data_IF_661930925585
#
_entry.id   IF_661930925585
#
_cell.length_a   1.000
_cell.length_b   1.000
_cell.length_c   1.000
_cell.angle_alpha   90.00
_cell.angle_beta   90.00
_cell.angle_gamma   90.00
#
_symmetry.space_group_name_H-M   'P 1'
#
loop_
_entity.id
_entity.type
_entity.pdbx_description
1 polymer ?
#
# COMPACT_ATOMS: atom_id res chain seq x y z
N UNK A 1 -0.59 -6.77 -19.18
CA UNK A 1 0.80 -6.06 -18.45
C UNK A 1 0.89 -6.39 -16.84
N UNK A 2 -0.25 -5.96 -16.00
CA UNK A 2 -0.24 -5.34 -14.87
C UNK A 2 0.28 -6.81 -13.81
N UNK A 3 0.19 -8.19 -14.62
CA UNK A 3 -0.40 -9.61 -13.61
C UNK A 3 0.80 -10.18 -14.33
N UNK A 4 1.76 -9.91 -15.50
CA UNK A 4 2.39 -10.78 -15.39
C UNK A 4 3.80 -10.34 -14.57
N UNK A 5 4.28 -12.02 -13.90
CA UNK A 5 5.98 -11.84 -13.37
C UNK A 5 6.73 -11.53 -14.35
N UNK A 6 8.45 -12.07 -13.61
CA UNK A 6 9.05 -11.70 -14.48
C UNK A 6 9.59 -13.10 -15.33
N UNK A 7 9.81 -12.75 -16.73
CA UNK A 7 10.35 -14.14 -17.26
C UNK A 7 11.26 -14.96 -16.62
N UNK A 8 12.75 -13.71 -16.23
CA UNK A 8 13.94 -14.76 -15.86
C UNK A 8 13.50 -15.12 -14.78
N UNK A 9 12.50 -14.90 -13.62
CA UNK A 9 12.03 -15.79 -12.74
C UNK A 9 11.05 -17.21 -13.15
N UNK A 10 10.08 -16.81 -14.03
CA UNK A 10 9.54 -18.18 -14.54
C UNK A 10 10.82 -19.26 -14.62
N UNK A 11 11.73 -18.92 -15.16
CA UNK A 11 12.86 -19.57 -16.17
C UNK A 11 13.48 -20.35 -14.72
N UNK A 12 13.97 -19.52 -13.45
CA UNK A 12 15.16 -19.74 -12.72
C UNK A 12 14.04 -20.94 -11.88
N UNK A 13 12.23 -20.72 -11.56
CA UNK A 13 11.51 -21.91 -11.08
C UNK A 13 11.51 -22.84 -11.47
N UNK A 14 11.64 -22.89 -13.11
CA UNK A 14 11.78 -24.42 -13.64
C UNK A 14 12.99 -25.13 -13.91
N UNK A 15 14.22 -24.05 -13.99
CA UNK A 15 15.17 -25.12 -13.90
C UNK A 15 15.33 -25.35 -12.13
N UNK A 16 15.67 -25.03 -11.26
CA UNK A 16 15.19 -25.82 -10.17
C UNK A 16 13.91 -26.83 -9.92
N UNK A 17 13.01 -26.87 -10.48
CA UNK A 17 11.99 -28.06 -10.42
C UNK A 17 12.68 -29.39 -11.31
N UNK A 18 13.26 -29.07 -12.35
CA UNK A 18 14.07 -29.90 -12.98
C UNK A 18 14.88 -30.51 -12.44
N UNK A 19 15.98 -29.71 -11.41
CA UNK A 19 17.22 -30.77 -11.17
C UNK A 19 16.91 -31.10 -9.90
N UNK A 20 15.75 -30.37 -8.97
CA UNK A 20 14.78 -31.26 -8.14
C UNK A 20 14.13 -31.95 -7.80
N UNK A 21 13.40 -32.32 -8.60
CA UNK A 21 12.44 -33.19 -9.45
C UNK A 21 12.05 -33.89 -10.43
N UNK A 22 13.51 -33.45 -11.29
CA UNK A 22 13.39 -34.46 -12.53
C UNK A 22 12.21 -34.37 -13.87
N UNK A 23 11.44 -33.00 -13.07
CA UNK A 23 10.34 -32.10 -13.79
C UNK A 23 10.34 -31.89 -15.14
N UNK A 24 9.57 -32.58 -16.40
CA UNK A 24 9.46 -31.90 -17.45
C UNK A 24 8.71 -30.93 -17.78
N UNK A 25 9.23 -29.56 -18.18
CA UNK A 25 8.58 -28.42 -18.42
C UNK A 25 8.32 -28.16 -19.49
N UNK A 26 6.84 -27.82 -19.46
CA UNK A 26 6.30 -27.24 -20.55
C UNK A 26 5.97 -25.84 -21.06
N UNK A 27 6.03 -25.18 -21.35
CA UNK A 27 5.23 -23.90 -21.94
C UNK A 27 4.41 -23.64 -22.71
N UNK A 28 3.09 -22.98 -21.88
CA UNK A 28 2.03 -22.77 -22.51
C UNK A 28 1.84 -20.88 -22.73
N UNK A 29 0.69 -20.80 -23.75
CA UNK A 29 0.41 -19.37 -23.92
C UNK A 29 -0.37 -19.06 -25.35
N UNK A 30 -1.00 -17.88 -25.42
CA UNK A 30 -1.13 -17.75 -26.35
C UNK A 30 0.12 -16.57 -27.39
N UNK A 31 -0.39 -16.74 -28.59
CA UNK A 31 0.50 -15.94 -29.61
C UNK A 31 1.53 -14.95 -29.17
N UNK A 32 0.45 -14.23 -27.91
CA UNK A 32 1.03 -12.88 -27.61
C UNK A 32 1.72 -12.72 -26.44
N UNK A 33 1.74 -14.19 -25.80
CA UNK A 33 2.51 -14.61 -24.84
C UNK A 33 4.21 -14.69 -25.05
N UNK A 34 4.87 -14.30 -23.88
CA UNK A 34 6.26 -13.96 -23.92
C UNK A 34 6.65 -15.11 -23.66
N UNK A 35 6.62 -16.50 -23.90
CA UNK A 35 7.73 -17.75 -23.51
C UNK A 35 9.00 -17.69 -23.70
N UNK A 36 9.64 -17.12 -25.26
CA UNK A 36 10.54 -16.51 -25.62
C UNK A 36 11.69 -16.03 -24.46
N UNK A 37 11.30 -14.78 -24.01
CA UNK A 37 12.11 -14.69 -22.81
C UNK A 37 12.40 -15.49 -22.37
N UNK A 38 11.03 -15.91 -21.33
CA UNK A 38 11.39 -17.35 -20.36
C UNK A 38 12.14 -18.60 -20.96
N UNK A 39 12.35 -18.32 -22.27
CA UNK A 39 12.91 -19.91 -22.46
C UNK A 39 14.50 -19.61 -22.82
N UNK A 40 15.04 -18.21 -23.19
CA UNK A 40 16.00 -17.88 -23.34
C UNK A 40 16.66 -17.47 -21.88
N UNK A 41 16.14 -17.64 -20.89
CA UNK A 41 16.41 -17.42 -19.47
C UNK A 41 16.41 -18.88 -18.98
N UNK A 42 15.81 -19.87 -19.54
CA UNK A 42 16.31 -21.23 -18.73
C UNK A 42 17.74 -21.56 -19.24
N UNK A 43 18.32 -22.26 -18.24
CA UNK A 43 19.30 -23.69 -18.37
C UNK A 43 18.73 -24.59 -18.95
N UNK A 44 17.98 -24.89 -18.97
CA UNK A 44 16.90 -26.81 -19.31
C UNK A 44 16.57 -26.35 -20.36
N UNK A 45 15.94 -26.99 -21.44
CA UNK A 45 15.33 -26.43 -22.71
C UNK A 45 13.97 -27.05 -22.19
N UNK A 46 12.85 -26.16 -22.48
CA UNK A 46 11.36 -26.88 -22.13
C UNK A 46 11.11 -27.47 -23.44
N UNK A 47 9.85 -28.25 -23.51
CA UNK A 47 9.05 -27.99 -24.60
C UNK A 47 7.79 -26.92 -24.64
N UNK A 48 8.17 -26.04 -25.75
CA UNK A 48 7.42 -24.60 -25.67
C UNK A 48 6.27 -24.90 -27.04
N UNK A 49 5.05 -24.93 -26.23
CA UNK A 49 3.92 -25.04 -27.08
C UNK A 49 3.16 -23.73 -27.50
N UNK A 50 4.12 -22.40 -26.69
CA UNK A 50 3.11 -21.04 -27.02
C UNK A 50 2.58 -20.96 -28.01
N UNK A 51 1.08 -20.80 -28.40
CA UNK A 51 0.68 -20.66 -29.91
C UNK A 51 0.20 -21.49 -30.29
N UNK A 52 0.40 -22.76 -30.13
CA UNK A 52 0.85 -23.61 -30.95
C UNK A 52 -0.59 -25.07 -30.65
N UNK A 53 -1.32 -24.49 -29.08
CA UNK A 53 -2.29 -25.50 -28.86
C UNK A 53 -3.54 -25.01 -29.59
N UNK A 54 -4.62 -25.63 -29.58
CA UNK A 54 -6.32 -24.95 -29.34
C UNK A 54 -6.40 -25.36 -27.61
N UNK A 55 -7.62 -24.51 -27.59
CA UNK A 55 -8.42 -24.80 -26.21
C UNK A 55 -8.74 -26.17 -25.75
N UNK A 56 -9.04 -26.64 -26.67
CA UNK A 56 -9.09 -28.56 -26.21
C UNK A 56 -7.84 -29.33 -25.76
N UNK A 57 -6.64 -28.62 -26.81
CA UNK A 57 -5.59 -29.81 -26.78
C UNK A 57 -4.67 -29.08 -25.56
N UNK A 58 -5.27 -27.67 -25.03
CA UNK A 58 -4.10 -26.94 -23.80
C UNK A 58 -5.22 -27.69 -22.93
N UNK A 59 -6.57 -27.94 -23.05
CA UNK A 59 -7.34 -28.22 -21.93
C UNK A 59 -6.68 -29.78 -21.50
N UNK A 60 -6.70 -30.90 -22.46
CA UNK A 60 -5.60 -32.02 -22.19
C UNK A 60 -4.52 -32.38 -21.70
N UNK A 61 -3.80 -31.38 -22.13
CA UNK A 61 -2.63 -31.23 -21.72
C UNK A 61 -2.06 -30.79 -20.33
N UNK A 62 -3.30 -30.13 -19.96
CA UNK A 62 -3.26 -29.13 -18.78
C UNK A 62 -3.65 -30.81 -17.75
N UNK A 63 -4.46 -31.16 -18.06
CA UNK A 63 -5.27 -32.53 -17.00
C UNK A 63 -4.39 -33.07 -17.04
N UNK A 64 -3.14 -33.86 -17.61
CA UNK A 64 -1.67 -34.72 -17.64
C UNK A 64 -0.88 -33.96 -16.84
N UNK A 65 -0.81 -32.31 -16.77
CA UNK A 65 0.45 -32.09 -16.03
C UNK A 65 0.33 -32.34 -14.23
N UNK A 66 1.45 -32.70 -13.42
CA UNK A 66 1.31 -32.80 -12.04
C UNK A 66 1.15 -31.81 -11.66
N UNK A 67 1.71 -30.42 -11.80
CA UNK A 67 1.25 -28.80 -11.81
C UNK A 67 1.05 -27.68 -12.52
N UNK A 68 0.53 -27.30 -12.72
CA UNK A 68 0.66 -26.06 -13.51
C UNK A 68 1.00 -24.48 -12.24
N UNK A 69 2.06 -23.95 -12.63
CA UNK A 69 2.43 -22.25 -12.54
C UNK A 69 1.91 -21.33 -13.21
N UNK A 70 1.70 -20.49 -12.88
CA UNK A 70 1.19 -19.12 -13.77
C UNK A 70 0.75 -17.75 -12.69
N UNK A 71 0.37 -16.77 -13.79
CA UNK A 71 -0.31 -15.69 -13.06
C UNK A 71 -1.61 -16.00 -12.95
N UNK A 72 -2.57 -14.89 -12.65
CA UNK A 72 -3.57 -14.73 -12.62
C UNK A 72 -4.53 -14.69 -13.91
N UNK A 73 -4.98 -15.25 -14.17
CA UNK A 73 -5.24 -15.99 -15.85
C UNK A 73 -6.04 -16.26 -16.37
N UNK A 74 -6.86 -16.95 -17.60
CA UNK A 74 -7.60 -17.96 -17.99
C UNK A 74 -7.09 -18.99 -17.67
N UNK A 75 -5.80 -19.38 -18.49
CA UNK A 75 -5.17 -20.26 -18.61
C UNK A 75 -5.29 -21.17 -16.59
N UNK A 76 -4.82 -20.37 -15.78
CA UNK A 76 -5.39 -20.74 -14.44
C UNK A 76 -6.65 -21.42 -13.97
N UNK A 77 -7.67 -20.90 -14.60
CA UNK A 77 -8.95 -21.35 -14.88
C UNK A 77 -9.21 -22.89 -15.32
N UNK A 78 -8.39 -23.01 -16.45
CA UNK A 78 -8.93 -23.81 -17.47
C UNK A 78 -7.86 -25.19 -16.46
N UNK A 79 -7.03 -24.76 -15.87
CA UNK A 79 -6.02 -25.65 -14.88
C UNK A 79 -6.70 -26.71 -13.89
N UNK A 80 -7.04 -25.51 -13.06
CA UNK A 80 -8.12 -25.78 -12.15
C UNK A 80 -9.62 -26.69 -12.79
N UNK A 81 -9.84 -25.94 -14.00
CA UNK A 81 -11.32 -26.51 -14.15
C UNK A 81 -11.18 -28.56 -14.33
N UNK A 82 -9.97 -28.92 -14.91
CA UNK A 82 -9.63 -30.05 -15.39
C UNK A 82 -9.03 -30.78 -14.26
N UNK A 83 -8.58 -30.14 -13.10
CA UNK A 83 -8.34 -30.93 -11.86
C UNK A 83 -6.67 -31.08 -12.00
N UNK A 84 -6.48 -30.01 -12.80
CA UNK A 84 -4.76 -30.16 -12.55
C UNK A 84 -4.15 -29.13 -11.42
N UNK A 85 -3.12 -30.11 -10.60
CA UNK A 85 -2.76 -29.04 -9.57
C UNK A 85 -2.06 -27.80 -10.05
N UNK A 86 -2.91 -26.17 -9.18
CA UNK A 86 -2.84 -24.86 -9.42
C UNK A 86 -2.26 -24.31 -8.23
N UNK A 87 -0.70 -23.92 -9.18
CA UNK A 87 0.21 -22.76 -8.13
C UNK A 87 -0.16 -21.60 -8.78
N UNK A 88 -0.98 -20.95 -8.20
CA UNK A 88 -1.41 -18.96 -8.79
C UNK A 88 -0.84 -18.16 -8.30
N UNK A 89 0.25 -17.27 -9.36
CA UNK A 89 1.03 -15.88 -8.72
C UNK A 89 0.09 -14.49 -8.75
N UNK A 90 -0.52 -13.66 -7.46
CA UNK A 90 -1.18 -13.23 -7.66
C UNK A 90 -0.56 -11.66 -6.96
N UNK A 91 -1.04 -10.50 -8.19
CA UNK A 91 -0.01 -9.05 -7.74
C UNK A 91 -1.57 -8.35 -7.47
N UNK A 92 -1.89 -7.56 -8.52
CA UNK A 92 -2.93 -6.17 -8.79
C UNK A 92 -4.73 -6.90 -8.35
N UNK A 93 -4.76 -8.43 -8.74
CA UNK A 93 -5.99 -8.65 -8.61
C UNK A 93 -6.57 -9.39 -7.31
N UNK A 94 -7.77 -9.45 -7.08
CA UNK A 94 -8.25 -9.74 -5.68
C UNK A 94 -8.05 -11.44 -5.91
N UNK A 95 -7.22 -11.90 -5.10
CA UNK A 95 -7.26 -13.12 -4.69
C UNK A 95 -8.47 -13.97 -4.12
N UNK A 96 -9.08 -13.42 -3.41
CA UNK A 96 -10.30 -13.91 -2.52
C UNK A 96 -11.11 -14.20 -3.31
N UNK A 97 -11.22 -13.52 -4.64
CA UNK A 97 -12.50 -13.44 -5.85
C UNK A 97 -11.99 -14.51 -6.76
N UNK A 98 -10.99 -14.50 -7.08
CA UNK A 98 -10.50 -14.81 -8.23
C UNK A 98 -9.73 -16.07 -8.59
N UNK A 99 -9.37 -16.07 -6.76
CA UNK A 99 -8.37 -17.92 -6.45
C UNK A 99 -9.16 -19.16 -7.74
N UNK A 100 -7.63 -20.06 -7.89
CA UNK A 100 -8.01 -21.36 -8.15
C UNK A 100 -9.80 -21.70 -8.02
N UNK A 101 -10.71 -22.28 -8.49
CA UNK A 101 -11.48 -22.76 -7.90
C UNK A 101 -10.94 -24.40 -8.45
N UNK A 102 -10.77 -25.22 -7.01
CA UNK A 102 -10.68 -26.55 -7.01
C UNK A 102 -11.00 -27.31 -6.16
N UNK A 103 -12.50 -27.48 -6.25
CA UNK A 103 -13.17 -28.83 -4.83
C UNK A 103 -12.77 -29.77 -5.19
N UNK A 104 -12.15 -30.23 -3.99
CA UNK A 104 -11.38 -31.96 -3.57
C UNK A 104 -9.83 -31.50 -4.97
N UNK A 105 -9.60 -30.85 -5.73
CA UNK A 105 -8.49 -30.67 -5.65
C UNK A 105 -6.81 -29.68 -5.16
N UNK A 106 -6.04 -29.61 -5.54
CA UNK A 106 -4.56 -28.59 -5.23
C UNK A 106 -4.66 -27.63 -5.53
N UNK A 107 -4.09 -26.54 -4.68
CA UNK A 107 -4.24 -25.09 -5.26
C UNK A 107 -3.55 -24.79 -3.86
N UNK A 108 -2.74 -23.61 -4.57
CA UNK A 108 -2.13 -22.36 -3.41
C UNK A 108 -1.79 -21.16 -4.11
N UNK A 109 -2.09 -19.89 -3.65
CA UNK A 109 -1.49 -18.83 -4.50
C UNK A 109 -0.72 -18.21 -3.35
N UNK A 110 0.46 -17.84 -4.41
CA UNK A 110 1.72 -16.73 -3.84
C UNK A 110 1.23 -15.55 -4.17
N UNK A 111 1.46 -14.67 -3.26
CA UNK A 111 1.94 -12.75 -3.03
C UNK A 111 2.38 -12.18 -2.03
N UNK A 112 2.52 -10.74 -2.27
CA UNK A 112 3.34 -10.37 -1.64
C UNK A 112 2.71 -9.14 -0.93
N UNK A 113 1.47 -9.40 -1.58
CA UNK A 113 -0.05 -8.30 -1.03
C UNK A 113 0.31 -7.10 -0.24
N UNK A 114 1.06 -6.38 -0.53
CA UNK A 114 1.29 -5.03 0.08
C UNK A 114 0.25 -4.51 0.47
N UNK A 115 -0.12 -3.49 1.33
CA UNK A 115 -0.83 -2.26 1.53
C UNK A 115 -1.83 -2.03 0.44
N UNK A 116 -0.97 -1.45 -0.43
CA UNK A 116 -2.05 -0.89 -2.01
C UNK A 116 -2.80 -2.58 -2.93
N UNK A 117 -2.29 -3.63 -2.71
CA UNK A 117 -2.69 -4.51 -3.13
C UNK A 117 -4.35 -5.08 -2.41
N UNK A 118 -5.25 -5.69 -3.36
CA UNK A 118 -5.66 -5.81 -5.09
C UNK A 118 -5.74 -3.73 -5.11
N UNK A 119 -5.48 -4.22 -6.53
CA UNK A 119 -5.95 -2.50 -6.91
C UNK A 119 -6.46 -2.67 -8.42
N UNK A 120 -6.40 -3.65 -8.98
CA UNK A 120 -7.18 -4.07 -10.17
C UNK A 120 -8.92 -3.91 -9.91
N UNK A 121 -9.34 -4.49 -9.27
CA UNK A 121 -10.46 -4.50 -8.84
C UNK A 121 -10.65 -4.97 -7.08
N UNK A 122 -11.91 -3.91 -6.78
CA UNK A 122 -11.97 -3.46 -5.10
C UNK A 122 -13.46 -3.40 -5.23
N UNK A 123 -14.02 -4.01 -4.58
CA UNK A 123 -15.13 -4.15 -3.84
C UNK A 123 -16.05 -3.60 -4.61
N UNK A 124 -16.53 -4.10 -6.23
CA UNK A 124 -16.78 -3.97 -7.29
C UNK A 124 -16.43 -2.79 -8.10
N UNK A 125 -15.75 -2.27 -8.11
CA UNK A 125 -14.66 -0.78 -8.24
C UNK A 125 -13.84 -1.18 -9.58
N UNK A 126 -13.64 -0.73 -10.33
CA UNK A 126 -12.68 -0.68 -11.60
C UNK A 126 -11.55 0.06 -10.58
N UNK A 127 -10.33 -0.54 -10.71
CA UNK A 127 -8.87 0.10 -10.24
C UNK A 127 -7.67 0.19 -11.16
N UNK A 128 -6.73 0.00 -11.17
CA UNK A 128 -5.52 0.20 -11.82
C UNK A 128 -5.70 -1.44 -13.01
N UNK A 129 -6.15 -1.97 -14.26
CA UNK A 129 -6.23 -2.17 -14.95
C UNK A 129 -4.95 -3.31 -15.39
N UNK A 130 -4.34 -1.97 -15.86
CA UNK A 130 -2.59 -1.75 -16.04
C UNK A 130 -1.72 -1.89 -15.03
N UNK A 131 -1.89 -1.34 -13.80
CA UNK A 131 -1.21 -1.93 -12.95
C UNK A 131 -1.00 -0.25 -12.95
N UNK A 132 0.43 -0.36 -11.80
CA UNK A 132 1.34 0.57 -11.31
C UNK A 132 2.54 0.41 -11.86
N UNK A 133 3.33 1.07 -12.06
CA UNK A 133 4.65 1.29 -12.73
C UNK A 133 6.07 0.28 -11.99
N UNK A 134 5.48 1.17 -10.80
CA UNK A 134 6.42 -0.41 -9.76
C UNK A 134 6.42 -1.15 -9.66
N UNK A 135 5.07 -1.59 -9.38
CA UNK A 135 4.62 -3.28 -9.76
C UNK A 135 5.09 -4.34 -8.62
N UNK A 136 4.90 -3.13 -7.71
CA UNK A 136 6.00 -4.00 -6.24
C UNK A 136 5.13 -5.16 -5.77
N UNK A 137 3.82 -5.66 -6.21
CA UNK A 137 3.29 -6.96 -5.80
C UNK A 137 3.44 -7.70 -6.39
N UNK A 138 4.40 -7.70 -7.50
CA UNK A 138 4.81 -8.37 -8.65
C UNK A 138 5.90 -9.15 -8.14
N UNK A 139 6.72 -7.68 -8.11
CA UNK A 139 8.18 -7.87 -8.38
C UNK A 139 8.46 -8.39 -6.50
N UNK A 140 7.74 -8.16 -5.97
CA UNK A 140 8.12 -9.24 -4.03
C UNK A 140 7.83 -10.38 -4.06
N UNK A 141 7.33 -11.04 -5.42
CA UNK A 141 6.76 -12.83 -5.44
C UNK A 141 8.38 -13.37 -5.83
N UNK A 142 8.79 -13.71 -4.87
CA UNK A 142 10.15 -14.60 -4.97
C UNK A 142 10.01 -15.75 -5.60
N UNK A 143 11.29 -16.53 -6.41
CA UNK A 143 11.95 -17.35 -6.47
C UNK A 143 11.38 -18.51 -5.57
N UNK A 144 12.34 -18.45 -4.44
CA UNK A 144 12.27 -19.17 -3.73
C UNK A 144 10.46 -19.30 -3.26
N UNK A 145 9.96 -18.16 -2.90
CA UNK A 145 8.71 -18.85 -2.42
C UNK A 145 7.99 -19.59 -3.54
N UNK A 146 7.72 -19.36 -4.55
CA UNK A 146 7.48 -20.24 -5.91
C UNK A 146 7.57 -21.59 -5.51
N UNK A 147 9.22 -21.47 -5.67
CA UNK A 147 9.60 -22.94 -5.61
C UNK A 147 9.04 -23.98 -4.81
N UNK A 148 9.24 -23.33 -3.29
CA UNK A 148 8.51 -23.84 -2.04
C UNK A 148 7.35 -24.60 -2.54
N UNK A 149 6.20 -23.08 -3.03
CA UNK A 149 5.06 -23.91 -2.59
C UNK A 149 4.72 -25.02 -3.93
N UNK A 150 5.91 -25.29 -4.99
CA UNK A 150 5.51 -25.85 -5.71
C UNK A 150 6.00 -27.33 -5.52
N UNK A 151 6.97 -27.05 -4.60
CA UNK A 151 7.02 -28.40 -4.45
C UNK A 151 5.94 -28.76 -3.13
N UNK A 152 5.51 -28.39 -2.18
CA UNK A 152 4.94 -28.63 -1.25
C UNK A 152 3.92 -29.31 -1.66
N UNK A 153 3.25 -28.31 -3.23
CA UNK A 153 1.96 -28.93 -3.73
C UNK A 153 2.41 -30.45 -4.77
N UNK A 154 3.66 -30.66 -5.03
CA UNK A 154 3.77 -31.74 -5.39
C UNK A 154 3.78 -32.86 -4.67
N UNK A 155 4.30 -32.45 -3.65
CA UNK A 155 4.60 -33.96 -2.33
C UNK A 155 3.31 -33.76 -1.30
N UNK A 156 2.46 -33.16 -1.60
CA UNK A 156 0.62 -33.14 -0.26
C UNK A 156 0.00 -32.82 -1.22
N UNK A 157 -0.93 -33.82 -0.63
CA UNK A 157 -2.37 -34.17 -1.54
C UNK A 157 -3.66 -32.69 -0.77
N UNK A 158 -2.77 -32.08 0.13
CA UNK A 158 -3.58 -31.10 1.01
C UNK A 158 -3.26 -29.14 0.16
N UNK A 159 -4.14 -28.54 -0.15
CA UNK A 159 -4.59 -27.04 -0.20
C UNK A 159 -3.69 -26.58 0.43
N UNK A 160 -2.63 -25.59 -0.18
CA UNK A 160 -2.34 -24.79 1.00
C UNK A 160 -2.52 -23.49 0.94
N UNK A 161 -3.53 -23.10 2.01
CA UNK A 161 -4.19 -21.88 2.26
C UNK A 161 -2.79 -20.84 2.46
N UNK A 162 -2.61 -19.88 1.51
CA UNK A 162 -1.87 -18.76 1.83
C UNK A 162 -1.64 -18.52 3.21
N UNK A 163 -0.71 -18.01 3.83
CA UNK A 163 -0.57 -17.33 5.14
C UNK A 163 -0.81 -16.03 5.00
N UNK A 164 -2.29 -15.86 5.11
CA UNK A 164 -3.02 -14.66 5.16
C UNK A 164 -1.96 -13.73 6.56
N UNK A 165 -1.10 -13.09 6.78
CA UNK A 165 -0.88 -11.96 8.07
C UNK A 165 -1.98 -11.29 7.51
N UNK A 166 -3.21 -11.51 8.46
CA UNK A 166 -4.35 -10.90 9.02
C UNK A 166 -3.94 -9.12 8.45
N UNK A 167 -4.37 -8.12 7.97
CA UNK A 167 -4.10 -7.40 8.11
C UNK A 167 -4.45 -6.94 9.54
N UNK A 168 -3.26 -5.95 9.89
CA UNK A 168 -3.05 -5.30 11.34
C UNK A 168 -4.87 -5.09 12.03
N UNK A 169 -5.78 -5.43 12.70
CA UNK A 169 -6.90 -5.13 12.73
C UNK A 169 -6.65 -4.32 13.64
N UNK A 170 -7.38 -2.95 13.40
CA UNK A 170 -7.80 -2.23 14.22
C UNK A 170 -8.95 -2.61 14.84
N UNK A 171 -8.70 -2.56 16.54
CA UNK A 171 -9.48 -3.03 17.44
C UNK A 171 -11.19 -2.45 17.39
N UNK A 172 -11.74 -3.63 17.34
CA UNK A 172 -12.80 -2.93 17.59
C UNK A 172 -13.78 -1.77 18.76
N UNK A 173 -13.96 -0.65 18.30
CA UNK A 173 -14.00 0.84 19.01
C UNK A 173 -12.98 1.70 18.66
N UNK A 174 -12.16 1.41 18.33
CA UNK A 174 -11.06 2.43 18.05
C UNK A 174 -10.77 3.47 17.12
N UNK A 175 -12.19 2.68 16.04
CA UNK A 175 -12.41 4.40 15.06
C UNK A 175 -13.63 3.94 14.83
N UNK A 176 -14.04 5.23 14.15
CA UNK A 176 -15.14 5.69 13.41
C UNK A 176 -15.66 5.06 12.00
N UNK A 177 -16.54 4.72 11.19
CA UNK A 177 -16.55 4.67 10.00
C UNK A 177 -17.58 5.78 9.64
N UNK A 178 -16.56 6.73 8.69
CA UNK A 178 -16.96 7.80 7.96
C UNK A 178 -17.74 7.35 6.53
N UNK A 179 -18.17 7.62 6.03
CA UNK A 179 -18.39 7.27 4.51
C UNK A 179 -17.93 5.64 4.26
N UNK A 180 -18.29 4.73 5.07
CA UNK A 180 -17.28 3.48 4.95
C UNK A 180 -15.83 3.57 5.25
N UNK A 181 -15.05 4.38 5.32
CA UNK A 181 -13.72 5.02 5.52
C UNK A 181 -13.47 4.79 7.09
N UNK A 182 -12.38 4.16 7.58
CA UNK A 182 -11.63 4.02 9.23
C UNK A 182 -11.84 5.77 9.43
N UNK A 183 -11.53 6.37 10.76
CA UNK A 183 -11.31 7.53 11.16
C UNK A 183 -11.44 7.16 12.92
N UNK A 184 -9.61 7.35 13.12
CA UNK A 184 -9.62 6.65 14.45
C UNK A 184 -10.01 7.73 15.48
N UNK A 185 -10.80 7.33 16.70
CA UNK A 185 -11.15 7.77 18.20
C UNK A 185 -9.92 8.39 18.66
N UNK A 186 -8.68 9.58 18.72
CA UNK A 186 -7.84 9.78 19.21
C UNK A 186 -7.78 11.28 19.38
N UNK A 187 -6.82 11.53 20.50
CA UNK A 187 -6.62 12.64 21.05
C UNK A 187 -4.61 12.99 20.89
N UNK A 188 -4.26 14.27 20.70
CA UNK A 188 -2.71 14.45 20.55
C UNK A 188 -2.01 13.38 21.33
N UNK A 189 -2.25 13.38 22.74
CA UNK A 189 -1.53 12.61 23.60
C UNK A 189 -2.01 11.15 23.37
N UNK A 190 -3.00 10.46 23.13
CA UNK A 190 -3.01 9.54 23.16
C UNK A 190 -2.41 8.66 21.34
N UNK A 191 -2.14 9.50 20.58
CA UNK A 191 -1.35 9.61 19.80
C UNK A 191 0.20 9.25 19.56
N UNK A 192 0.80 10.18 20.70
CA UNK A 192 2.13 10.43 20.70
C UNK A 192 2.26 9.21 21.70
N UNK A 193 1.77 8.44 22.51
CA UNK A 193 1.75 7.93 23.24
C UNK A 193 1.65 6.39 22.56
N UNK A 194 0.95 6.15 21.45
CA UNK A 194 0.90 5.31 20.84
C UNK A 194 2.68 5.34 19.36
N UNK A 195 2.52 6.58 19.36
CA UNK A 195 3.72 6.49 18.71
C UNK A 195 5.02 5.71 19.26
N UNK A 196 4.95 6.65 20.58
CA UNK A 196 6.35 5.80 21.50
C UNK A 196 5.81 4.51 22.08
N UNK A 197 5.22 3.85 21.74
CA UNK A 197 4.52 2.34 22.09
C UNK A 197 5.15 1.49 20.78
N UNK A 198 5.20 2.09 19.77
CA UNK A 198 5.52 1.39 18.34
C UNK A 198 6.96 2.05 18.26
N UNK A 199 7.47 2.82 18.81
CA UNK A 199 9.34 3.12 19.51
C UNK A 199 9.87 1.95 19.69
N UNK A 200 9.26 1.13 20.65
CA UNK A 200 9.70 0.43 21.84
C UNK A 200 9.46 -0.98 21.28
N UNK A 201 8.46 -1.10 20.20
CA UNK A 201 8.37 -2.41 19.81
C UNK A 201 9.85 -2.94 18.54
N UNK A 202 9.74 -4.17 19.25
CA UNK A 202 11.18 -5.21 18.69
C UNK A 202 11.12 -5.15 16.93
N UNK A 203 12.19 -4.51 15.75
CA UNK A 203 11.78 -4.53 14.44
C UNK A 203 11.78 -6.18 14.15
N UNK A 204 11.09 -7.10 13.60
CA UNK A 204 11.23 -8.33 12.91
C UNK A 204 11.74 -8.38 11.34
N UNK A 205 12.19 -9.68 11.21
CA UNK A 205 11.90 -9.82 9.73
C UNK A 205 11.00 -9.76 9.15
N UNK A 206 10.29 -9.17 8.18
CA UNK A 206 9.27 -9.13 7.87
C UNK A 206 8.20 -8.17 8.33
N UNK A 207 8.50 -7.55 9.01
CA UNK A 207 8.08 -6.26 9.48
C UNK A 207 7.42 -5.36 8.31
N UNK A 208 6.64 -4.17 8.65
CA UNK A 208 6.09 -3.16 8.14
C UNK A 208 6.16 -1.95 8.98
N UNK A 209 6.48 -0.66 8.46
CA UNK A 209 5.79 0.64 8.85
C UNK A 209 4.39 0.93 9.40
N UNK A 210 4.33 0.98 10.60
CA UNK A 210 3.17 1.82 11.20
C UNK A 210 2.74 2.94 10.37
N UNK A 211 1.82 2.75 9.21
CA UNK A 211 1.18 3.73 8.11
C UNK A 211 -0.15 4.71 8.95
N UNK A 212 -0.02 5.91 9.48
CA UNK A 212 -0.61 6.73 10.01
C UNK A 212 -0.76 7.81 8.48
N UNK A 213 -2.47 8.29 8.40
CA UNK A 213 -2.79 8.75 7.53
C UNK A 213 -3.64 9.71 8.46
N UNK A 214 -3.22 11.35 7.94
CA UNK A 214 -3.48 12.34 8.52
C UNK A 214 -5.32 12.46 7.59
N UNK A 215 -6.48 11.39 7.73
CA UNK A 215 -7.45 11.78 7.39
C UNK A 215 -8.52 12.84 7.27
N UNK A 216 -9.01 13.33 6.31
CA UNK A 216 -9.12 15.09 6.23
C UNK A 216 -11.36 14.28 5.17
N UNK A 217 -11.49 15.13 4.81
CA UNK A 217 -13.37 15.31 3.92
C UNK A 217 -12.28 15.10 2.59
N UNK A 218 -11.33 15.69 2.53
CA UNK A 218 -10.81 15.98 0.85
C UNK A 218 -10.61 14.49 0.52
N UNK A 219 -9.63 13.93 1.69
CA UNK A 219 -9.09 12.49 1.02
C UNK A 219 -10.60 11.38 1.05
N UNK A 220 -11.51 11.35 1.77
CA UNK A 220 -12.59 10.93 1.87
C UNK A 220 -13.38 10.60 0.29
N UNK A 221 -13.55 12.19 -0.23
CA UNK A 221 -13.95 12.10 -1.00
C UNK A 221 -13.18 11.62 -2.51
N UNK A 222 -11.62 11.90 -2.35
CA UNK A 222 -11.21 11.42 -3.28
C UNK A 222 -10.98 9.42 -2.89
N UNK A 223 -10.93 8.70 -1.64
CA UNK A 223 -11.11 7.17 -2.28
C UNK A 223 -12.74 6.83 -2.49
N UNK A 224 -13.74 7.69 -2.13
CA UNK A 224 -14.96 7.28 -3.24
C UNK A 224 -14.69 6.89 -4.61
N UNK A 225 -13.54 7.38 -4.97
CA UNK A 225 -13.49 7.80 -6.78
C UNK A 225 -12.21 6.59 -7.13
N UNK A 226 -11.58 6.22 -6.34
CA UNK A 226 -9.88 6.37 -6.28
C UNK A 226 -9.87 4.50 -5.57
N UNK A 227 -10.13 3.29 -5.82
CA UNK A 227 -10.64 2.42 -5.26
C UNK A 227 -8.93 1.71 -4.58
N UNK A 228 -7.85 2.24 -5.21
CA UNK A 228 -6.98 1.85 -5.17
C UNK A 228 -6.48 2.63 -3.52
N UNK A 229 -6.69 4.05 -3.80
CA UNK A 229 -6.88 5.07 -2.46
C UNK A 229 -7.92 4.48 -1.35
N UNK A 230 -8.67 3.93 -1.68
CA UNK A 230 -9.66 3.38 -0.46
C UNK A 230 -8.73 2.32 -0.08
N UNK A 231 -8.41 1.26 -0.35
CA UNK A 231 -7.77 0.18 0.28
C UNK A 231 -6.40 0.39 1.61
N UNK A 232 -5.38 1.59 0.41
CA UNK A 232 -4.74 2.19 1.65
C UNK A 232 -5.17 2.77 2.51
N UNK A 233 -6.30 3.44 2.52
CA UNK A 233 -7.20 4.46 4.17
C UNK A 233 -7.68 3.02 5.10
N UNK A 234 -8.11 2.34 4.58
CA UNK A 234 -8.80 1.50 5.00
C UNK A 234 -7.74 0.76 5.62
N UNK A 235 -6.59 -0.13 5.26
CA UNK A 235 -5.20 -0.78 6.06
C UNK A 235 -4.02 0.16 6.43
N UNK A 236 -4.02 0.89 6.63
CA UNK A 236 -3.79 1.94 7.90
C UNK A 236 -3.66 1.75 8.86
N UNK A 237 -2.40 2.18 9.61
CA UNK A 237 -2.64 1.36 10.88
C UNK A 237 -3.22 2.63 12.30
N UNK A 238 -3.17 3.83 11.27
CA UNK A 238 -4.16 4.88 11.89
C UNK A 238 -4.51 5.65 11.00
N UNK A 239 -5.76 6.31 11.51
CA UNK A 239 -6.12 7.95 10.14
C UNK A 239 -7.01 8.92 11.49
N UNK A 240 -5.56 9.86 11.74
CA UNK A 240 -5.99 10.69 12.57
C UNK A 240 -7.16 11.62 11.92
N UNK A 241 -8.22 11.84 12.74
CA UNK A 241 -8.89 12.91 12.49
C UNK A 241 -8.64 14.43 11.71
N UNK A 242 -7.90 14.40 10.89
CA UNK A 242 -7.78 16.09 10.26
C UNK A 242 -8.65 16.64 9.70
N UNK A 243 -9.21 17.37 10.07
CA UNK A 243 -10.28 18.67 9.64
C UNK A 243 -11.49 18.76 10.84
N UNK A 244 -11.77 19.70 11.03
CA UNK A 244 -13.33 20.53 11.87
C UNK A 244 -14.49 19.63 10.99
N UNK A 245 -14.48 19.20 9.74
CA UNK A 245 -15.65 18.83 8.88
C UNK A 245 -15.98 17.39 9.31
N UNK A 246 -14.89 16.37 9.72
CA UNK A 246 -14.99 15.35 10.34
C UNK A 246 -15.98 15.45 11.77
N UNK A 247 -15.28 15.80 12.89
CA UNK A 247 -15.92 16.34 14.07
C UNK A 247 -17.64 16.55 13.96
N UNK A 248 -17.78 17.37 12.84
CA UNK A 248 -19.25 17.74 12.35
C UNK A 248 -19.72 16.49 12.14
N UNK A 249 -19.24 15.63 11.35
CA UNK A 249 -19.77 14.88 10.76
C UNK A 249 -20.11 13.84 11.71
N UNK A 250 -19.19 13.39 12.68
CA UNK A 250 -19.61 12.65 13.81
C UNK A 250 -20.47 12.91 14.60
N UNK A 251 -20.30 13.92 14.97
CA UNK A 251 -21.74 14.89 15.75
C UNK A 251 -22.84 14.86 15.06
N UNK A 252 -23.26 14.73 14.20
CA UNK A 252 -24.53 14.86 13.29
C UNK A 252 -24.57 13.12 12.81
N UNK A 253 -23.67 12.20 13.14
CA UNK A 253 -24.24 10.62 13.45
C UNK A 253 -24.30 10.38 14.54
N UNK A 254 -24.41 11.16 15.88
CA UNK A 254 -24.71 10.69 17.01
C UNK A 254 -23.71 10.19 17.53
N UNK A 255 -22.01 10.42 17.28
CA UNK A 255 -21.03 9.84 17.33
C UNK A 255 -20.17 11.43 18.24
N UNK A 256 -18.77 10.91 18.77
CA UNK A 256 -17.90 11.80 19.17
C UNK A 256 -16.47 11.11 18.40
N UNK A 257 -15.47 12.19 17.89
CA UNK A 257 -14.50 12.11 17.71
C UNK A 257 -13.86 13.32 18.48
N UNK A 258 -12.75 13.13 19.63
CA UNK A 258 -12.01 14.19 21.16
C UNK A 258 -11.52 15.36 20.78
N UNK A 259 -11.20 14.84 19.53
CA UNK A 259 -10.55 16.36 18.85
C UNK A 259 -9.85 16.12 17.70
N UNK A 260 -9.68 17.15 17.19
CA UNK A 260 -8.62 17.60 15.67
C UNK A 260 -7.99 17.26 15.58
N UNK A 261 -7.47 16.34 15.35
CA UNK A 261 -5.64 16.02 15.04
C UNK A 261 -5.24 16.27 13.69
N UNK A 262 -4.67 16.98 13.70
CA UNK A 262 -3.72 17.53 12.47
C UNK A 262 -2.27 17.13 12.24
N UNK A 263 -2.18 16.72 10.92
CA UNK A 263 0.17 16.60 10.76
C UNK A 263 0.42 17.82 10.66
N UNK A 264 -0.12 19.08 10.35
CA UNK A 264 0.52 20.15 10.87
C UNK A 264 1.07 20.23 12.43
N UNK A 265 0.36 20.23 13.28
CA UNK A 265 0.34 20.28 14.31
C UNK A 265 1.14 19.20 15.40
N UNK A 266 1.34 18.12 14.41
CA UNK A 266 1.64 16.45 14.86
C UNK A 266 2.82 16.35 14.98
N UNK A 267 3.11 16.78 13.82
CA UNK A 267 4.56 17.28 13.25
C UNK A 267 5.65 17.45 14.11
N UNK A 268 5.61 18.69 14.46
CA UNK A 268 6.04 19.65 15.65
C UNK A 268 6.40 18.68 17.35
N UNK A 269 5.14 17.93 17.57
CA UNK A 269 4.60 17.12 17.97
C UNK A 269 6.01 15.83 18.64
N UNK A 270 5.55 15.62 16.83
CA UNK A 270 6.62 14.01 17.45
C UNK A 270 8.24 14.64 16.91
N UNK A 271 8.21 15.82 16.32
CA UNK A 271 9.76 16.14 16.42
C UNK A 271 10.61 16.51 17.74
N UNK A 272 9.80 17.09 19.05
CA UNK A 272 9.85 17.22 20.52
C UNK A 272 10.02 16.06 20.81
N UNK A 273 9.09 14.59 21.08
CA UNK A 273 9.33 13.84 21.38
C UNK A 273 10.44 12.50 20.66
N UNK A 274 11.07 13.11 19.64
CA UNK A 274 11.90 12.55 18.87
C UNK A 274 13.17 12.79 19.68
N UNK A 275 13.41 14.42 19.35
CA UNK A 275 14.58 14.98 20.51
C UNK A 275 14.50 14.55 22.04
N UNK A 276 13.24 14.32 22.29
CA UNK A 276 13.41 13.95 24.10
C UNK A 276 13.75 11.82 24.33
N UNK A 277 13.34 11.34 23.12
CA UNK A 277 13.78 9.52 22.87
C UNK A 277 14.93 9.18 22.22
N UNK A 278 15.28 10.66 21.55
CA UNK A 278 16.54 10.01 20.50
C UNK A 278 16.21 9.43 19.28
N UNK A 279 14.87 9.79 18.97
CA UNK A 279 14.37 8.73 17.17
C UNK A 279 14.79 9.90 16.57
N UNK A 280 14.92 8.83 15.21
CA UNK A 280 15.69 9.47 14.19
C UNK A 280 14.67 9.82 12.92
N UNK A 281 14.45 11.08 12.28
CA UNK A 281 13.73 11.27 11.70
C UNK A 281 13.92 11.79 9.96
N UNK A 282 13.28 11.29 9.29
CA UNK A 282 13.44 11.56 7.52
C UNK A 282 12.28 12.19 7.15
N UNK A 283 13.27 13.00 6.45
CA UNK A 283 11.91 13.75 5.95
C UNK A 283 11.65 13.68 4.17
N UNK A 284 10.95 13.13 3.28
CA UNK A 284 10.57 13.00 2.09
C UNK A 284 9.56 14.27 1.53
N UNK A 285 9.86 14.46 0.49
CA UNK A 285 8.57 15.01 -0.41
C UNK A 285 8.88 16.79 -0.55
N UNK A 286 7.76 17.35 -0.45
CA UNK A 286 8.03 18.82 -0.71
C UNK A 286 8.71 19.58 -2.03
N UNK A 287 8.30 20.31 -2.36
CA UNK A 287 9.04 20.97 -3.32
C UNK A 287 11.05 21.47 -2.95
N UNK A 288 11.49 21.80 -4.31
CA UNK A 288 13.12 21.39 -3.93
C UNK A 288 13.13 22.36 -3.05
N UNK A 289 14.33 22.30 -1.85
CA UNK A 289 14.62 22.81 -0.24
C UNK A 289 13.36 23.02 0.49
N UNK A 290 12.04 22.48 0.44
CA UNK A 290 10.83 22.69 1.68
C UNK A 290 11.47 21.80 2.85
N UNK A 291 11.65 20.62 2.09
CA UNK A 291 11.64 19.61 3.41
C UNK A 291 13.20 19.95 4.09
N UNK A 292 13.89 20.04 3.58
CA UNK A 292 15.37 21.11 4.42
C UNK A 292 15.16 22.25 5.23
N UNK A 293 14.64 23.16 4.25
CA UNK A 293 14.30 24.36 5.45
C UNK A 293 13.04 23.87 6.95
N UNK A 294 12.21 22.97 5.99
CA UNK A 294 11.48 22.47 7.48
C UNK A 294 12.45 21.19 8.10
N UNK A 295 13.44 20.39 8.32
CA UNK A 295 14.33 20.15 8.93
C UNK A 295 15.11 21.14 9.88
N UNK A 296 15.55 22.29 8.99
CA UNK A 296 16.53 22.91 9.61
C UNK A 296 15.47 23.75 10.93
N UNK A 297 14.16 24.07 10.34
CA UNK A 297 13.45 24.61 11.52
C UNK A 297 13.38 24.27 12.40
N UNK A 298 12.88 23.04 12.35
CA UNK A 298 12.43 21.90 13.67
C UNK A 298 13.66 21.70 14.69
N UNK A 299 15.32 21.48 13.71
CA UNK A 299 16.07 21.89 14.52
C UNK A 299 16.74 22.57 15.35
N UNK A 300 16.29 24.08 15.01
CA UNK A 300 16.20 25.01 15.82
C UNK A 300 15.69 25.14 17.11
N UNK A 301 14.27 24.80 16.63
CA UNK A 301 12.89 24.84 18.07
C UNK A 301 13.83 23.16 18.83
N UNK A 302 14.14 22.19 18.02
CA UNK A 302 15.00 21.34 19.03
C UNK A 302 15.96 20.69 19.02
N UNK A 303 17.69 21.41 18.87
CA UNK A 303 18.66 20.98 18.67
C UNK A 303 19.02 19.40 19.28
N UNK A 304 18.75 18.86 19.76
CA UNK A 304 18.37 17.49 19.62
C UNK A 304 18.25 16.31 19.00
N UNK A 305 16.98 17.21 18.30
CA UNK A 305 16.13 16.23 17.30
C UNK A 305 17.94 15.46 16.22
N UNK A 306 17.19 14.23 15.94
CA UNK A 306 18.24 13.42 14.81
C UNK A 306 17.43 13.72 13.44
N UNK A 307 17.97 14.05 12.63
CA UNK A 307 17.86 14.11 11.17
C UNK A 307 18.71 13.10 10.42
N UNK A 308 18.07 11.90 10.31
CA UNK A 308 18.76 10.54 9.76
C UNK A 308 18.85 10.74 7.86
N UNK A 309 18.13 12.23 7.65
CA UNK A 309 17.99 11.94 6.05
C UNK A 309 16.79 12.82 5.38
N UNK A 310 16.93 13.79 4.45
CA UNK A 310 15.95 14.33 3.57
C UNK A 310 16.26 14.42 2.53
N UNK A 311 15.34 14.06 2.09
CA UNK A 311 15.46 14.49 0.18
C UNK A 311 14.04 14.94 0.14
N UNK A 312 14.15 16.43 -0.77
CA UNK A 312 12.99 17.35 -1.21
C UNK A 312 12.57 16.48 -2.93
N UNK A 313 11.61 17.02 -3.05
CA UNK A 313 10.84 16.36 -4.57
C UNK A 313 10.41 14.99 -4.58
N UNK A 314 9.65 14.61 -5.86
CA UNK A 314 8.68 13.62 -5.74
C UNK A 314 9.96 12.61 -7.14
N UNK A 315 10.54 11.39 -6.38
CA UNK A 315 11.02 10.67 -7.16
C UNK A 315 10.40 10.12 -8.26
N UNK A 316 11.30 9.89 -9.31
CA UNK A 316 11.12 9.94 -11.06
C UNK A 316 10.57 8.20 -10.68
N UNK A 317 9.96 6.78 -11.21
CA UNK A 317 9.48 6.16 -11.03
C UNK A 317 10.61 4.99 -11.28
N UNK A 318 11.68 5.03 -11.80
CA UNK A 318 13.16 4.50 -11.55
C UNK A 318 14.02 4.72 -10.61
N UNK A 319 13.88 6.07 -10.13
CA UNK A 319 14.69 6.47 -8.55
C UNK A 319 14.01 5.89 -7.46
N UNK A 320 12.50 4.83 -7.64
CA UNK A 320 12.18 4.91 -6.27
C UNK A 320 12.92 3.84 -5.36
N UNK A 321 13.55 2.90 -6.36
CA UNK A 321 14.25 1.48 -5.40
C UNK A 321 15.75 2.53 -4.61
N UNK A 322 16.08 3.27 -5.74
CA UNK A 322 17.52 3.80 -4.65
C UNK A 322 17.40 4.80 -3.60
N UNK A 323 15.86 5.63 -3.82
CA UNK A 323 15.33 6.33 -2.51
C UNK A 323 14.96 5.42 -1.46
N UNK A 324 14.20 3.93 -1.76
CA UNK A 324 14.14 2.98 -0.10
C UNK A 324 15.05 2.87 0.10
N UNK A 325 16.14 2.89 -1.13
CA UNK A 325 17.81 1.96 -0.10
C UNK A 325 18.41 3.41 1.09
N UNK A 326 18.28 4.55 0.63
CA UNK A 326 18.56 5.52 1.13
C UNK A 326 18.02 5.75 2.37
N UNK A 327 16.57 5.52 2.00
CA UNK A 327 15.46 5.71 3.54
C UNK A 327 16.26 5.08 4.66
N UNK A 328 16.46 3.39 4.23
CA UNK A 328 16.48 2.05 5.01
C UNK A 328 18.13 2.27 5.27
N UNK A 329 19.21 2.96 4.48
CA UNK A 329 20.62 3.05 5.09
C UNK A 329 20.93 4.24 6.27
N UNK A 330 20.07 5.33 5.83
CA UNK A 330 19.66 5.94 6.92
C UNK A 330 19.74 5.82 8.02
N UNK A 331 19.01 4.37 8.61
CA UNK A 331 18.40 4.24 10.20
C UNK A 331 17.23 5.29 10.63
N UNK A 332 16.42 5.72 9.46
CA UNK A 332 15.20 6.33 10.15
C UNK A 332 14.48 5.46 10.85
N UNK A 333 13.61 5.96 12.14
CA UNK A 333 13.20 4.85 13.02
C UNK A 333 11.25 5.72 11.98
N UNK A 334 11.38 6.96 12.08
CA UNK A 334 10.16 7.81 11.32
C UNK A 334 10.37 8.72 10.11
N UNK A 335 9.33 7.95 8.83
CA UNK A 335 9.59 8.61 7.78
C UNK A 335 8.11 9.69 7.23
N UNK A 336 8.69 10.95 7.01
CA UNK A 336 7.30 11.52 6.88
C UNK A 336 7.59 12.17 5.47
N UNK A 337 5.78 11.93 4.84
CA UNK A 337 6.31 12.32 3.24
C UNK A 337 5.04 13.06 2.74
N UNK A 338 5.63 14.11 1.89
CA UNK A 338 5.26 15.67 1.80
C UNK A 338 4.85 15.42 0.31
N UNK A 339 4.20 14.24 -0.80
CA UNK A 339 3.75 14.46 -1.98
C UNK A 339 2.62 14.69 -1.99
N UNK A 340 1.92 14.96 -0.72
CA UNK A 340 0.15 15.31 -0.93
C UNK A 340 -0.33 14.40 -1.39
N UNK A 341 -1.64 14.29 -0.57
CA UNK A 341 -2.88 13.25 -0.60
C UNK A 341 -3.08 13.53 -2.40
N UNK A 342 -3.67 11.83 -3.02
CA UNK A 342 -3.34 10.88 -2.31
C UNK A 342 -1.93 10.29 -2.48
N UNK A 343 -1.25 10.65 -3.37
CA UNK A 343 0.00 9.85 -3.64
C UNK A 343 0.92 9.45 -2.70
N UNK A 344 1.24 10.25 -1.70
CA UNK A 344 2.02 10.19 -0.20
C UNK A 344 1.52 8.92 0.17
N UNK A 345 0.52 8.55 0.36
CA UNK A 345 0.15 7.19 1.00
C UNK A 345 0.11 6.46 -0.23
N UNK A 346 0.17 6.51 -1.06
CA UNK A 346 0.18 5.30 -2.26
C UNK A 346 1.34 4.76 -2.41
N UNK A 347 2.21 5.93 -2.13
CA UNK A 347 3.34 5.51 -2.12
C UNK A 347 4.37 4.90 -0.59
N UNK A 348 3.93 5.00 0.29
CA UNK A 348 3.73 4.63 2.03
C UNK A 348 3.83 3.03 1.55
N UNK A 349 2.36 2.68 1.26
CA UNK A 349 1.46 1.80 0.90
C UNK A 349 2.63 0.85 0.15
N UNK A 350 2.91 0.91 -1.01
CA UNK A 350 3.51 0.03 -2.28
C UNK A 350 4.61 -0.04 -1.45
N UNK A 351 5.67 0.73 -1.30
CA UNK A 351 6.59 0.48 -0.77
C UNK A 351 6.97 -0.03 0.79
N UNK A 352 5.79 0.33 1.37
CA UNK A 352 5.61 -0.56 3.02
C UNK A 352 6.84 -1.67 3.26
N UNK A 353 6.54 -3.06 2.32
CA UNK A 353 6.93 -3.89 2.74
C UNK A 353 8.72 -4.34 2.18
N UNK A 354 9.05 -2.46 1.88
CA UNK A 354 10.75 -2.50 1.45
C UNK A 354 11.03 -1.69 2.56
N UNK A 355 10.60 -0.87 3.24
CA UNK A 355 11.02 0.20 4.32
C UNK A 355 10.74 -0.68 5.98
N UNK A 356 12.49 -0.21 6.45
CA UNK A 356 13.03 -0.50 7.30
C UNK A 356 12.38 0.55 8.54
N UNK A 357 12.24 1.80 8.42
CA UNK A 357 11.37 2.81 9.39
C UNK A 357 10.28 2.12 10.03
N UNK A 358 10.45 2.09 11.40
CA UNK A 358 8.87 2.27 12.27
C UNK A 358 7.86 2.38 12.20
N UNK A 359 7.65 3.81 12.18
CA UNK A 359 6.52 4.81 11.29
C UNK A 359 6.58 5.53 9.61
N UNK A 360 5.64 5.25 9.19
CA UNK A 360 5.59 6.18 7.97
C UNK A 360 4.95 7.12 7.95
N UNK A 361 4.31 8.04 7.73
CA UNK A 361 3.59 9.18 7.52
C UNK A 361 2.91 10.28 6.48
N UNK A 362 2.02 9.88 5.98
CA UNK A 362 1.75 11.13 4.97
C UNK A 362 1.61 12.48 5.75
N UNK A 363 2.04 14.05 5.63
CA UNK A 363 2.08 14.81 6.01
C UNK A 363 1.63 16.18 5.02
N UNK A 364 1.29 15.61 3.39
CA UNK A 364 1.18 16.85 3.05
C UNK A 364 1.79 17.98 3.23
N UNK A 365 0.98 19.46 2.86
CA UNK A 365 1.57 20.41 3.06
C UNK A 365 2.47 20.89 4.51
N UNK A 366 2.23 19.84 5.81
CA UNK A 366 3.16 20.27 6.57
C UNK A 366 4.57 20.69 6.48
N UNK A 367 5.32 20.55 5.34
CA UNK A 367 6.59 20.57 5.51
C UNK A 367 6.36 22.31 5.01
N UNK A 368 5.74 22.74 3.98
CA UNK A 368 5.45 24.30 3.85
C UNK A 368 5.36 25.21 4.96
N UNK A 369 4.11 25.04 5.97
CA UNK A 369 4.30 25.40 7.07
C UNK A 369 5.27 25.94 8.10
N UNK A 370 6.10 24.20 8.05
CA UNK A 370 7.17 24.58 9.41
C UNK A 370 8.33 25.48 8.43
N UNK A 371 8.34 25.25 7.54
CA UNK A 371 9.61 25.73 6.14
C UNK A 371 9.34 27.50 6.58
N UNK A 372 8.26 27.82 6.84
CA UNK A 372 7.61 28.95 7.05
C UNK A 372 7.68 29.91 5.50
N UNK A 373 7.09 28.87 4.15
CA UNK A 373 7.08 29.35 3.01
C UNK A 373 5.35 29.83 2.82
N UNK A 374 4.85 29.12 3.81
CA UNK A 374 3.16 29.02 3.66
C UNK A 374 3.05 29.74 5.13
N UNK A 375 2.45 31.07 5.31
CA UNK A 375 2.08 31.29 6.78
C UNK A 375 0.74 30.21 7.04
N UNK A 376 1.19 30.33 8.45
CA UNK A 376 -0.56 29.95 9.46
C UNK A 376 -1.43 30.30 9.18
N UNK A 377 -2.70 29.58 8.80
CA UNK A 377 -3.90 30.34 9.64
C UNK A 377 -3.48 31.57 11.19
N UNK A 378 -4.57 32.75 11.38
CA UNK A 378 -4.47 33.16 12.64
C UNK A 378 -4.54 32.38 13.67
N UNK A 379 -4.66 32.36 15.23
CA UNK A 379 -4.91 31.44 16.12
C UNK A 379 -6.38 31.14 16.17
N UNK A 380 -7.61 31.96 15.72
CA UNK A 380 -8.77 32.35 16.20
C UNK A 380 -9.18 31.42 14.99
N UNK A 381 -8.74 31.59 13.17
CA UNK A 381 -9.44 31.26 12.54
C UNK A 381 -8.87 29.02 12.68
N UNK A 382 -7.74 29.25 13.29
CA UNK A 382 -7.67 27.83 13.64
C UNK A 382 -8.49 27.04 14.68
N UNK A 383 -8.96 27.59 16.06
CA UNK A 383 -9.67 27.68 16.78
C UNK A 383 -11.04 27.06 16.08
N UNK A 384 -11.54 28.18 15.09
CA UNK A 384 -13.04 27.59 14.52
C UNK A 384 -13.18 26.79 13.21
N UNK A 385 -11.74 26.59 12.79
CA UNK A 385 -11.60 25.42 11.79
C UNK A 385 -11.74 26.11 10.52
N UNK A 386 -11.60 27.58 10.39
CA UNK A 386 -11.54 27.90 9.12
C UNK A 386 -9.96 28.33 8.21
N UNK A 387 -8.98 27.36 8.85
CA UNK A 387 -7.69 27.23 7.77
C UNK A 387 -8.06 27.02 6.88
N UNK A 388 -8.95 26.06 6.14
CA UNK A 388 -9.04 26.05 4.76
C UNK A 388 -9.45 27.58 3.96
N UNK A 389 -10.08 28.06 4.66
CA UNK A 389 -10.72 29.07 4.08
C UNK A 389 -9.39 30.28 4.12
N UNK A 390 -8.94 30.07 5.29
CA UNK A 390 -7.47 31.23 4.75
C UNK A 390 -6.62 30.58 3.80
N UNK A 391 -6.19 29.50 3.86
CA UNK A 391 -5.58 28.84 2.67
C UNK A 391 -5.69 28.83 0.81
N UNK A 392 -7.23 29.04 1.48
CA UNK A 392 -7.70 29.24 -0.36
C UNK A 392 -7.61 30.76 -0.42
N UNK A 393 -7.76 31.66 0.30
CA UNK A 393 -7.81 32.92 0.15
C UNK A 393 -6.17 33.75 -0.78
N UNK A 394 -4.71 32.50 0.27
CA UNK A 394 -3.70 32.64 0.18
C UNK A 394 -2.95 31.56 -1.50
N UNK A 395 -4.16 30.76 -1.60
CA UNK A 395 -3.72 30.04 -3.12
C UNK A 395 -5.38 29.73 -3.70
N UNK A 396 -5.66 30.84 -4.58
CA UNK A 396 -7.32 30.87 -5.30
C UNK A 396 -7.36 29.79 -6.03
N UNK A 397 -5.55 28.85 -6.71
CA UNK A 397 -6.27 27.47 -7.39
C UNK A 397 -6.82 26.39 -6.74
N UNK A 398 -6.81 26.42 -5.29
CA UNK A 398 -6.89 25.34 -4.49
C UNK A 398 -8.81 25.33 -4.49
N UNK A 399 -9.46 25.85 -5.36
CA UNK A 399 -10.75 25.79 -5.39
C UNK A 399 -11.83 24.63 -6.04
N UNK A 400 -11.01 23.79 -6.56
CA UNK A 400 -11.26 23.03 -7.26
C UNK A 400 -11.17 21.58 -6.14
N UNK A 401 -9.92 21.75 -5.31
CA UNK A 401 -9.90 20.79 -4.23
C UNK A 401 -10.96 21.06 -3.23
N UNK A 402 -11.27 22.35 -2.84
CA UNK A 402 -11.90 22.91 -1.87
C UNK A 402 -13.72 22.92 -2.36
N UNK A 403 -14.13 22.11 -3.24
CA UNK A 403 -15.40 22.23 -3.45
C UNK A 403 -15.44 20.52 -3.09
N UNK A 404 -14.94 19.62 -3.15
CA UNK A 404 -14.72 18.52 -2.35
C UNK A 404 -15.43 18.82 -0.75
N UNK A 405 -15.15 19.63 0.12
CA UNK A 405 -15.83 19.71 1.64
C UNK A 405 -17.20 19.74 1.35
N UNK A 406 -17.97 21.07 0.60
CA UNK A 406 -19.61 20.89 0.32
C UNK A 406 -19.71 19.44 0.31
N UNK A 407 -19.19 18.85 -0.81
CA UNK A 407 -19.68 17.47 -1.42
C UNK A 407 -19.32 16.20 -0.76
N UNK A 408 -18.42 16.53 0.46
CA UNK A 408 -18.41 15.58 1.72
C UNK A 408 -19.65 15.71 3.06
N UNK A 409 -19.84 17.27 3.01
CA UNK A 409 -21.05 17.27 3.97
C UNK A 409 -22.46 17.05 3.70
N UNK A 410 -22.70 17.11 1.92
CA UNK A 410 -23.89 16.42 1.31
C UNK A 410 -23.92 15.15 1.66
N UNK A 411 -23.15 14.25 0.83
CA UNK A 411 -22.74 12.77 1.19
C UNK A 411 -22.56 12.15 2.39
N UNK A 412 -22.30 12.85 3.51
CA UNK A 412 -22.61 12.48 5.03
C UNK A 412 -24.50 12.83 5.72
N UNK A 413 -25.06 13.89 5.19
CA UNK A 413 -26.28 14.07 4.49
C UNK A 413 -27.34 13.28 5.01
N UNK A 414 -26.50 12.62 3.34
CA UNK A 414 -27.51 11.61 2.33
C UNK A 414 -27.27 10.30 3.11
N UNK A 415 -25.95 9.55 3.35
CA UNK A 415 -25.72 8.87 4.13
C UNK A 415 -26.72 8.44 5.53
N UNK A 416 -27.45 9.54 5.91
CA UNK A 416 -27.95 9.45 7.07
C UNK A 416 -27.70 9.17 8.68
N UNK A 417 -28.18 9.40 9.43
CA UNK A 417 -27.70 8.98 10.96
C UNK A 417 -27.59 7.88 11.14
N UNK A 418 -26.51 7.13 11.69
CA UNK A 418 -26.76 5.87 12.65
C UNK A 418 -27.53 5.76 12.93
N UNK A 419 -28.68 4.61 12.72
CA UNK A 419 -29.75 4.58 13.63
C UNK A 419 -29.43 3.51 15.00
N UNK A 420 -30.10 3.81 15.80
CA UNK A 420 -29.16 3.56 17.57
C UNK A 420 -29.94 2.16 17.31
#
# INVERSE_FOLDING_TARGET
PARRWDPARFAEVADRLIEQRDAEVVLIGGKGDDSAAVRAAMRHAPLDLTGRTTLTELSALLGGCDLFIGADSGVMHIAAAVGAPVLAIFGPSNAAAWSPWTPGGRSAVVRSAPACSPCSYVGGGVGAREGCAARTCMRLVTVDQVTLAAVRLLDSPESLASPERPPTTRRAGDALRMLGLPVSVVTYQAWMAQIARWMEEDWQPGDRPRHVCTINPEMIMIARRDPVFRVVLERADLTVPDGVGLLLAARWKGRRLPERVTGSDGVPMIAAEAAAMGWRLFFLGAAPGIADQAAAALLRDHPALQIAGVFSGSPAPDEEDALVERINASGADILLVAYGAPEQDKWIARNSPRLYVKMAMGVGGTFDFIAGAVPRAPAFMRRVGLEWLYRLYLQPWRIKRMMRLPCFALAVLLEGRDHA
#
